data_IF_832752517298
#
_entry.id   IF_832752517298
#
_cell.length_a   1.000
_cell.length_b   1.000
_cell.length_c   1.000
_cell.angle_alpha   90.00
_cell.angle_beta   90.00
_cell.angle_gamma   90.00
#
_symmetry.space_group_name_H-M   'P 1'
#
loop_
_entity.id
_entity.type
_entity.pdbx_description
1 polymer ?
#
# COMPACT_ATOMS: atom_id res chain seq x y z
N UNK A 1 -25.44 64.59 -3.74
CA UNK A 1 -26.52 64.18 -4.43
C UNK A 1 -26.74 62.64 -4.61
N UNK A 2 -27.21 61.93 -3.96
CA UNK A 2 -28.70 62.17 -3.65
C UNK A 2 -29.18 61.47 -5.01
N UNK A 3 -29.88 59.70 -4.78
CA UNK A 3 -30.95 59.42 -4.88
C UNK A 3 -31.62 58.22 -4.26
N UNK A 4 -31.94 57.88 -3.85
CA UNK A 4 -32.85 57.00 -3.52
C UNK A 4 -33.90 56.09 -4.20
N UNK A 5 -34.64 54.84 -4.74
CA UNK A 5 -35.72 54.82 -4.81
C UNK A 5 -35.69 53.18 -4.43
N UNK A 6 -36.27 52.67 -3.59
CA UNK A 6 -37.07 51.55 -2.67
C UNK A 6 -38.39 51.19 -3.85
N UNK A 7 -38.93 49.64 -3.80
CA UNK A 7 -40.05 49.59 -4.56
C UNK A 7 -40.19 48.13 -3.11
N UNK A 8 -40.99 48.20 -2.91
CA UNK A 8 -42.07 47.23 -1.76
C UNK A 8 -42.89 46.40 -2.94
N UNK A 9 -42.66 45.08 -2.87
CA UNK A 9 -43.85 44.55 -3.24
C UNK A 9 -44.45 43.68 -2.61
N UNK A 10 -46.06 43.86 -2.21
CA UNK A 10 -46.92 42.96 -1.19
C UNK A 10 -47.21 41.75 -1.87
N UNK A 11 -47.41 41.00 -0.68
CA UNK A 11 -47.82 39.60 -0.82
C UNK A 11 -49.83 39.52 -0.78
N UNK A 12 -49.96 38.86 -1.42
CA UNK A 12 -51.50 38.41 -1.33
C UNK A 12 -51.49 37.10 -0.87
N UNK A 13 -53.10 37.34 0.17
CA UNK A 13 -53.48 36.62 0.61
C UNK A 13 -53.60 34.97 0.55
N UNK A 14 -53.45 34.42 1.94
CA UNK A 14 -53.86 33.11 2.11
C UNK A 14 -55.54 32.67 2.00
N UNK A 15 -55.90 32.19 1.19
CA UNK A 15 -57.04 31.53 1.56
C UNK A 15 -57.46 30.03 2.12
N UNK A 16 -58.15 30.50 3.54
CA UNK A 16 -58.06 29.00 4.20
C UNK A 16 -59.26 28.48 3.57
N UNK A 17 -59.01 27.30 3.11
CA UNK A 17 -60.03 26.10 2.39
C UNK A 17 -60.20 25.18 3.66
N UNK A 18 -61.38 25.05 4.59
CA UNK A 18 -61.83 24.05 5.32
C UNK A 18 -61.74 22.63 4.90
N UNK A 19 -60.82 22.11 4.49
CA UNK A 19 -61.58 20.18 4.10
C UNK A 19 -62.59 19.28 5.53
N UNK A 20 -63.34 19.38 5.22
CA UNK A 20 -63.98 18.02 6.10
C UNK A 20 -63.58 16.98 5.84
N UNK A 21 -62.63 15.92 6.74
CA UNK A 21 -62.27 14.99 6.45
C UNK A 21 -63.76 14.17 7.55
N UNK A 22 -64.29 13.13 6.50
CA UNK A 22 -65.02 12.09 7.03
C UNK A 22 -64.21 10.84 7.20
N UNK A 23 -64.14 10.63 8.22
CA UNK A 23 -63.92 9.17 9.22
C UNK A 23 -64.09 8.00 8.26
N UNK A 24 -64.37 7.57 7.82
CA UNK A 24 -64.95 6.07 7.05
C UNK A 24 -64.10 4.91 7.94
N UNK A 25 -64.49 4.41 9.19
CA UNK A 25 -64.32 3.24 9.84
C UNK A 25 -64.21 1.94 9.17
N UNK A 26 -63.20 1.20 8.38
CA UNK A 26 -63.18 0.56 7.82
C UNK A 26 -63.13 -1.25 8.55
N UNK A 27 -63.74 -2.12 9.03
CA UNK A 27 -63.08 -3.04 9.89
C UNK A 27 -62.04 -3.98 9.63
N UNK A 28 -60.73 -3.97 10.14
CA UNK A 28 -59.57 -4.39 9.99
C UNK A 28 -60.09 -6.05 10.17
N UNK A 29 -60.27 -6.99 8.60
CA UNK A 29 -60.22 -8.44 9.04
C UNK A 29 -58.94 -8.76 8.19
N UNK A 30 -57.88 -9.48 9.49
CA UNK A 30 -56.87 -10.04 9.81
C UNK A 30 -56.59 -11.10 8.98
N UNK A 31 -56.44 -10.84 7.36
CA UNK A 31 -55.78 -11.90 6.79
C UNK A 31 -53.78 -12.13 6.97
N UNK A 32 -54.46 -13.40 7.69
CA UNK A 32 -53.18 -14.43 8.22
C UNK A 32 -52.26 -15.02 6.86
N UNK A 33 -51.52 -13.93 6.27
CA UNK A 33 -50.96 -15.02 5.06
C UNK A 33 -49.86 -15.65 4.75
N UNK A 34 -50.07 -16.93 4.90
CA UNK A 34 -49.08 -17.96 5.06
C UNK A 34 -47.76 -17.71 4.62
N UNK A 35 -47.13 -17.24 4.89
CA UNK A 35 -45.08 -16.99 4.04
C UNK A 35 -45.53 -18.27 3.48
N UNK A 36 -44.71 -18.62 2.45
CA UNK A 36 -44.39 -19.76 1.51
C UNK A 36 -42.90 -20.20 2.71
N UNK A 37 -42.59 -21.48 2.74
CA UNK A 37 -41.40 -21.93 3.04
C UNK A 37 -40.48 -21.62 2.08
N UNK A 38 -39.13 -20.95 2.83
CA UNK A 38 -38.09 -20.62 2.58
C UNK A 38 -37.10 -21.61 2.09
N UNK A 39 -37.20 -21.27 0.20
CA UNK A 39 -35.87 -22.40 -0.13
C UNK A 39 -34.83 -22.53 0.71
N UNK A 40 -33.79 -23.59 1.08
CA UNK A 40 -32.85 -24.02 1.57
C UNK A 40 -31.93 -22.93 0.94
N UNK A 41 -31.22 -21.92 0.92
CA UNK A 41 -29.72 -20.92 0.91
C UNK A 41 -28.96 -21.96 1.04
N UNK A 42 -28.51 -22.13 -0.95
CA UNK A 42 -26.92 -23.11 -0.41
C UNK A 42 -25.91 -22.25 0.44
N UNK A 43 -25.12 -22.90 0.85
CA UNK A 43 -24.23 -22.76 1.85
C UNK A 43 -23.08 -21.56 0.60
N UNK A 44 -23.30 -20.32 0.92
CA UNK A 44 -22.65 -19.56 -0.08
C UNK A 44 -20.64 -19.93 0.36
N UNK A 45 -20.04 -20.80 -0.54
CA UNK A 45 -19.07 -20.71 -0.71
C UNK A 45 -18.18 -19.96 -0.74
N UNK A 46 -16.99 -19.91 0.88
CA UNK A 46 -16.05 -18.70 0.84
C UNK A 46 -15.90 -17.91 -0.39
N UNK A 47 -15.47 -16.86 -0.86
CA UNK A 47 -14.96 -15.97 -1.88
C UNK A 47 -13.71 -16.67 -2.05
N UNK A 48 -13.08 -16.82 -3.13
CA UNK A 48 -11.78 -17.23 -3.51
C UNK A 48 -11.03 -15.85 -3.00
N UNK A 49 -10.05 -16.72 -2.22
CA UNK A 49 -9.03 -15.48 -1.73
C UNK A 49 -8.50 -14.44 -3.23
N UNK A 50 -8.77 -13.14 -3.07
CA UNK A 50 -8.23 -11.85 -3.89
C UNK A 50 -7.05 -12.47 -4.44
N UNK A 51 -6.74 -11.86 -5.55
CA UNK A 51 -5.41 -12.00 -5.94
C UNK A 51 -4.59 -11.04 -4.95
N UNK A 52 -3.18 -11.03 -4.47
CA UNK A 52 -2.98 -9.76 -3.60
C UNK A 52 -1.88 -9.28 -4.98
N UNK A 53 -3.04 -8.14 -4.67
CA UNK A 53 -2.89 -6.82 -5.58
C UNK A 53 -1.35 -5.91 -5.59
N UNK A 54 -0.50 -6.12 -4.20
CA UNK A 54 -0.31 -5.05 -3.88
C UNK A 54 1.35 -6.30 -3.26
N UNK A 55 2.26 -5.93 -2.81
CA UNK A 55 3.49 -7.01 -2.41
C UNK A 55 3.90 -5.74 -1.48
N UNK A 56 4.48 -6.62 0.01
CA UNK A 56 5.27 -5.87 0.76
C UNK A 56 6.58 -6.81 0.59
N UNK A 57 6.51 -7.93 1.11
CA UNK A 57 7.84 -8.75 1.16
C UNK A 57 7.40 -9.83 -0.06
N UNK A 58 8.62 -10.59 -0.22
CA UNK A 58 8.25 -11.81 -1.40
C UNK A 58 9.26 -13.00 -0.69
N UNK A 59 9.12 -14.28 -1.00
CA UNK A 59 9.98 -15.44 -0.73
C UNK A 59 10.87 -15.61 -1.61
N UNK A 60 11.97 -15.64 -1.36
CA UNK A 60 13.02 -15.99 -2.16
C UNK A 60 13.95 -17.04 -1.76
N UNK A 61 14.88 -17.82 -2.29
CA UNK A 61 16.03 -18.64 -2.00
C UNK A 61 17.18 -17.71 -2.03
N UNK A 62 17.53 -17.59 -0.74
CA UNK A 62 18.65 -16.52 -0.89
C UNK A 62 18.81 -14.98 0.01
N UNK A 63 19.63 -14.53 0.12
CA UNK A 63 19.79 -13.63 0.78
C UNK A 63 19.46 -12.35 0.10
N UNK A 64 18.65 -12.41 -0.49
CA UNK A 64 18.02 -11.42 -1.50
C UNK A 64 17.12 -10.27 -0.67
N UNK A 65 17.65 -9.07 -1.13
CA UNK A 65 16.84 -7.61 -0.46
C UNK A 65 16.55 -6.79 -1.47
N UNK A 66 15.52 -5.66 -1.50
CA UNK A 66 14.97 -4.30 -1.77
C UNK A 66 15.18 -3.36 -0.93
N UNK A 67 16.25 -2.77 -1.47
CA UNK A 67 16.53 -1.25 -0.37
C UNK A 67 15.80 -0.15 -1.67
N UNK A 68 14.59 0.39 -0.91
CA UNK A 68 14.12 1.60 -1.40
C UNK A 68 14.20 3.03 -1.06
N UNK A 69 13.82 3.82 -1.87
CA UNK A 69 13.74 5.08 -1.26
C UNK A 69 12.82 5.95 -2.45
N UNK A 70 11.90 6.80 -1.65
CA UNK A 70 10.60 7.42 -1.32
C UNK A 70 10.81 8.74 -1.23
N UNK A 71 9.84 9.95 -2.24
CA UNK A 71 9.90 11.09 -2.02
C UNK A 71 10.76 12.02 -3.28
N UNK A 72 12.20 11.27 -3.12
CA UNK A 72 12.84 11.99 -3.97
C UNK A 72 12.35 11.94 -5.89
N UNK A 73 13.22 13.14 -6.35
CA UNK A 73 14.66 13.03 -6.21
C UNK A 73 14.84 14.35 -5.59
N UNK A 74 15.61 14.30 -4.55
CA UNK A 74 16.11 15.79 -3.87
C UNK A 74 17.53 16.22 -4.64
N UNK A 75 17.40 17.56 -4.76
CA UNK A 75 18.72 18.19 -6.13
C UNK A 75 19.83 17.81 -4.98
N UNK A 76 20.22 18.04 -4.07
CA UNK A 76 21.95 17.53 -3.01
C UNK A 76 21.75 15.90 -2.53
N UNK A 77 20.43 15.86 -2.10
CA UNK A 77 20.63 14.62 -1.25
C UNK A 77 20.49 13.37 -2.05
N UNK A 78 19.78 13.00 -3.06
CA UNK A 78 19.71 12.15 -4.29
C UNK A 78 21.37 11.82 -4.77
N UNK A 79 21.85 12.67 -5.30
CA UNK A 79 23.06 12.65 -5.98
C UNK A 79 24.47 12.29 -4.77
N UNK A 80 24.09 12.63 -3.66
CA UNK A 80 25.21 12.40 -2.51
C UNK A 80 24.69 10.15 -2.00
N UNK A 81 23.54 10.01 -2.12
CA UNK A 81 22.82 8.63 -2.09
C UNK A 81 23.38 7.94 -3.27
N UNK A 82 23.44 8.34 -4.54
CA UNK A 82 23.78 7.55 -5.39
C UNK A 82 25.14 7.60 -5.85
N UNK A 83 26.41 8.73 -5.24
CA UNK A 83 27.95 8.55 -4.98
C UNK A 83 27.53 6.63 -4.01
N UNK A 84 26.96 7.46 -3.00
CA UNK A 84 27.28 6.09 -1.80
C UNK A 84 27.24 4.86 -2.80
N UNK A 85 25.98 4.35 -2.89
CA UNK A 85 25.59 3.39 -3.82
C UNK A 85 26.52 3.05 -4.85
N UNK A 86 26.75 3.62 -5.66
CA UNK A 86 28.21 3.77 -6.71
C UNK A 86 29.62 3.16 -6.16
N UNK A 87 29.60 3.45 -5.00
CA UNK A 87 31.25 2.92 -4.03
C UNK A 87 30.95 1.39 -3.93
N UNK A 88 29.38 0.94 -3.00
CA UNK A 88 28.87 -0.40 -2.70
C UNK A 88 28.45 -1.12 -4.13
N UNK A 89 28.49 -0.67 -5.00
CA UNK A 89 27.99 -1.34 -6.31
C UNK A 89 26.62 -2.05 -6.17
N UNK A 90 25.79 -1.04 -5.18
CA UNK A 90 24.22 -1.77 -4.68
C UNK A 90 23.10 -0.95 -5.99
N UNK A 91 22.44 -1.52 -6.68
CA UNK A 91 20.96 -1.24 -7.09
C UNK A 91 19.74 -1.34 -6.41
N UNK A 92 19.18 -0.05 -6.62
CA UNK A 92 17.88 0.14 -5.32
C UNK A 92 16.97 0.44 -6.39
N UNK A 93 15.86 0.54 -5.84
CA UNK A 93 14.47 1.02 -6.47
C UNK A 93 14.10 2.17 -5.99
N UNK A 94 13.79 3.75 -7.04
CA UNK A 94 13.58 4.69 -6.72
C UNK A 94 11.60 4.95 -6.80
N UNK A 95 11.28 5.21 -5.91
CA UNK A 95 9.65 5.84 -5.88
C UNK A 95 9.19 6.93 -6.07
N UNK A 96 9.53 7.87 -7.28
CA UNK A 96 9.84 9.63 -7.28
C UNK A 96 8.43 10.33 -7.72
N UNK A 97 8.48 11.28 -6.81
CA UNK A 97 6.98 12.36 -6.35
C UNK A 97 7.15 12.81 -7.96
N UNK A 98 6.15 13.16 -8.90
CA UNK A 98 5.99 13.67 -10.04
C UNK A 98 6.97 15.11 -10.36
N UNK A 99 6.36 15.89 -9.56
CA UNK A 99 6.78 17.31 -9.04
C UNK A 99 8.12 17.29 -9.00
N UNK A 100 8.87 16.61 -8.32
CA UNK A 100 10.09 16.18 -8.15
C UNK A 100 10.72 15.81 -9.64
N UNK A 101 10.60 14.64 -9.97
CA UNK A 101 10.93 14.02 -11.20
C UNK A 101 10.99 14.83 -12.09
N UNK A 102 9.82 15.76 -12.21
CA UNK A 102 9.91 17.16 -13.60
C UNK A 102 11.14 17.77 -13.02
N UNK A 103 11.24 18.67 -12.03
CA UNK A 103 12.20 19.29 -11.55
C UNK A 103 13.63 18.98 -11.96
N UNK A 104 13.99 17.75 -11.54
CA UNK A 104 15.31 17.49 -11.41
C UNK A 104 15.68 16.24 -12.63
N UNK A 105 15.22 15.92 -13.75
CA UNK A 105 15.10 14.90 -15.03
C UNK A 105 16.47 14.26 -14.96
N UNK A 106 17.64 15.07 -14.61
CA UNK A 106 19.05 14.68 -14.36
C UNK A 106 19.37 13.76 -13.82
N UNK A 107 18.86 14.00 -12.57
CA UNK A 107 18.83 13.04 -11.15
C UNK A 107 19.01 11.70 -11.52
N UNK A 108 16.93 11.49 -12.27
CA UNK A 108 16.62 10.45 -12.80
C UNK A 108 17.52 9.47 -13.34
N UNK A 109 18.10 10.51 -14.86
CA UNK A 109 19.17 9.75 -15.56
C UNK A 109 20.12 8.96 -15.41
N UNK A 110 20.88 10.32 -14.06
CA UNK A 110 21.83 9.75 -13.71
C UNK A 110 21.42 8.08 -13.07
N UNK A 111 20.69 7.80 -12.20
CA UNK A 111 20.00 6.85 -11.49
C UNK A 111 20.06 5.51 -12.08
N UNK A 112 19.40 6.05 -13.21
CA UNK A 112 18.76 4.60 -14.66
C UNK A 112 20.23 4.60 -14.74
N UNK A 113 21.34 5.23 -15.58
CA UNK A 113 22.59 5.01 -15.81
C UNK A 113 23.49 3.87 -15.08
N UNK A 114 23.41 4.40 -14.00
CA UNK A 114 24.29 3.66 -12.37
C UNK A 114 22.85 2.14 -11.92
N UNK A 115 22.19 1.96 -13.07
CA UNK A 115 21.14 0.68 -13.14
C UNK A 115 20.57 0.60 -11.73
N UNK A 116 20.09 1.82 -11.15
CA UNK A 116 18.70 1.60 -10.74
C UNK A 116 17.41 2.25 -11.01
N UNK A 117 16.31 1.25 -10.57
CA UNK A 117 15.31 1.25 -10.84
C UNK A 117 14.14 2.58 -10.59
N UNK A 118 13.50 3.17 -11.32
CA UNK A 118 12.24 3.91 -11.17
C UNK A 118 11.04 3.92 -11.38
N UNK A 119 10.76 3.79 -9.93
CA UNK A 119 9.08 3.80 -10.06
C UNK A 119 8.10 5.10 -9.25
N UNK A 120 7.05 4.78 -9.40
CA UNK A 120 5.87 5.98 -9.76
C UNK A 120 5.22 6.14 -8.37
N UNK A 121 5.43 7.32 -7.28
CA UNK A 121 5.47 8.22 -5.95
C UNK A 121 3.85 8.91 -6.59
N UNK A 122 3.19 8.78 -7.55
CA UNK A 122 1.94 10.15 -7.66
C UNK A 122 2.97 10.79 -7.88
N UNK A 123 1.72 12.21 -8.41
CA UNK A 123 2.05 13.56 -8.73
C UNK A 123 2.61 14.17 -7.40
N UNK A 124 1.96 14.36 -6.24
CA UNK A 124 2.21 15.33 -5.68
C UNK A 124 2.02 14.95 -4.17
N UNK A 125 2.05 13.49 -4.03
CA UNK A 125 2.15 12.83 -2.82
C UNK A 125 1.39 12.68 -2.12
N UNK A 126 -0.05 12.95 -2.39
CA UNK A 126 -1.64 12.99 -1.95
C UNK A 126 -2.24 11.61 -1.14
N UNK A 127 -2.68 11.44 0.29
CA UNK A 127 -3.37 9.86 0.22
C UNK A 127 -4.53 9.91 -0.76
N UNK A 128 -3.92 8.54 -1.83
CA UNK A 128 -4.90 8.34 -2.87
C UNK A 128 -6.06 7.38 -2.20
N UNK A 129 -6.21 7.04 -1.53
CA UNK A 129 -7.38 6.70 -1.12
C UNK A 129 -8.19 7.41 -0.42
N UNK A 130 -8.44 9.08 -0.33
CA UNK A 130 -9.35 10.04 -0.30
C UNK A 130 -9.40 10.67 -1.34
N UNK A 131 -9.03 10.55 -2.75
CA UNK A 131 -9.47 10.99 -3.94
C UNK A 131 -10.32 10.23 -4.65
N UNK A 132 -10.94 10.98 -5.78
CA UNK A 132 -11.69 9.95 -6.44
C UNK A 132 -10.89 9.65 -7.84
N UNK A 133 -11.27 8.42 -8.12
CA UNK A 133 -10.63 7.71 -9.51
C UNK A 133 -10.03 7.83 -10.61
N UNK A 134 -10.93 9.54 -10.79
CA UNK A 134 -10.19 10.47 -11.67
C UNK A 134 -8.90 11.18 -11.25
N UNK A 135 -9.07 11.39 -10.24
CA UNK A 135 -7.88 12.46 -9.73
C UNK A 135 -6.81 10.93 -9.31
N UNK A 136 -6.87 10.03 -8.94
CA UNK A 136 -5.78 9.40 -8.60
C UNK A 136 -5.38 8.77 -10.29
N UNK A 137 -6.08 9.05 -11.45
CA UNK A 137 -5.34 8.30 -12.87
C UNK A 137 -4.35 9.52 -12.95
N UNK A 138 -4.99 10.73 -12.72
CA UNK A 138 -4.31 11.92 -12.70
C UNK A 138 -3.02 12.13 -12.41
N UNK A 139 -2.83 11.71 -10.84
CA UNK A 139 -1.77 11.48 -10.19
C UNK A 139 -0.53 10.89 -10.58
N UNK A 140 -1.03 9.58 -11.42
CA UNK A 140 -0.39 8.57 -11.48
C UNK A 140 0.42 8.88 -13.38
N UNK A 141 -0.44 9.22 -14.15
CA UNK A 141 -0.22 9.60 -15.28
C UNK A 141 0.57 10.89 -15.56
N UNK A 142 0.49 11.54 -14.30
CA UNK A 142 1.36 13.27 -14.83
C UNK A 142 2.67 12.54 -14.29
N UNK A 143 2.86 11.85 -13.47
CA UNK A 143 4.09 11.36 -12.48
C UNK A 143 4.92 10.26 -14.07
N UNK A 144 4.21 9.28 -14.53
CA UNK A 144 4.10 8.51 -15.55
C UNK A 144 5.36 9.32 -16.59
N UNK A 145 4.34 10.41 -17.12
CA UNK A 145 5.00 11.08 -18.17
C UNK A 145 5.93 11.84 -17.57
N UNK A 146 6.29 12.45 -16.53
CA UNK A 146 7.53 13.11 -16.32
C UNK A 146 8.65 12.30 -16.60
N UNK A 147 8.24 10.66 -15.75
CA UNK A 147 9.21 9.75 -15.48
C UNK A 147 10.00 9.66 -16.96
N UNK A 148 8.75 9.13 -17.99
CA UNK A 148 8.96 8.71 -19.09
C UNK A 148 9.78 10.33 -19.99
N UNK A 149 9.58 10.97 -20.03
CA UNK A 149 10.29 12.31 -20.46
C UNK A 149 11.57 12.79 -19.80
N UNK A 150 11.86 12.25 -18.94
CA UNK A 150 13.30 11.86 -18.06
C UNK A 150 14.42 10.91 -18.73
N UNK A 151 13.73 9.50 -18.49
CA UNK A 151 14.04 8.51 -18.69
C UNK A 151 14.02 7.74 -19.82
N UNK A 152 13.28 8.00 -21.00
CA UNK A 152 12.57 7.30 -22.52
C UNK A 152 11.68 5.95 -21.96
N UNK A 153 11.61 5.55 -20.35
CA UNK A 153 10.94 4.21 -20.61
C UNK A 153 9.65 4.26 -19.33
N UNK A 154 8.74 3.68 -19.48
CA UNK A 154 7.72 3.72 -18.45
C UNK A 154 7.61 3.30 -17.62
N UNK A 155 7.76 3.93 -16.15
CA UNK A 155 7.42 2.60 -14.87
C UNK A 155 6.80 1.92 -14.75
N UNK A 156 6.34 1.02 -13.93
CA UNK A 156 5.83 -0.20 -14.01
C UNK A 156 5.69 -0.61 -12.41
N UNK A 157 6.25 0.34 -11.25
CA UNK A 157 5.75 -0.01 -10.23
C UNK A 157 5.53 0.94 -9.84
N UNK A 158 3.93 1.02 -9.07
CA UNK A 158 3.77 2.81 -8.18
C UNK A 158 4.00 2.14 -6.95
N UNK A 159 3.98 2.75 -5.85
CA UNK A 159 4.07 3.07 -4.75
C UNK A 159 2.59 4.23 -4.10
N UNK A 160 1.86 3.73 -3.54
CA UNK A 160 0.97 4.81 -2.95
C UNK A 160 1.44 5.36 -2.06
N UNK A 161 1.51 6.79 -1.85
CA UNK A 161 1.70 7.63 -0.69
C UNK A 161 1.13 7.26 0.62
N UNK A 162 1.89 7.14 1.84
CA UNK A 162 1.34 6.54 2.84
C UNK A 162 0.80 4.83 3.29
N UNK A 163 1.16 4.29 1.77
CA UNK A 163 0.74 3.11 1.45
C UNK A 163 -0.92 3.13 1.19
N UNK A 164 -1.44 4.19 1.47
CA UNK A 164 -2.91 4.36 1.14
C UNK A 164 -3.56 4.04 0.00
N UNK A 165 -3.91 3.49 -0.24
CA UNK A 165 -5.04 2.80 -1.41
C UNK A 165 -6.33 1.88 -1.14
N UNK A 166 -7.66 2.60 -1.85
CA UNK A 166 -8.53 1.37 -1.40
C UNK A 166 -8.49 0.06 -2.21
N UNK A 167 -8.93 -0.80 -2.18
CA UNK A 167 -9.39 -2.18 -2.61
C UNK A 167 -9.68 -1.87 -4.02
N UNK A 168 -10.75 -1.17 -4.83
CA UNK A 168 -11.20 -0.98 -5.41
C UNK A 168 -9.85 0.09 -6.85
N UNK A 169 -9.88 0.91 -5.96
CA UNK A 169 -7.83 1.80 -6.24
C UNK A 169 -7.15 0.72 -6.62
N UNK A 170 -6.87 -0.44 -5.93
CA UNK A 170 -5.95 -1.03 -6.15
C UNK A 170 -5.99 -2.21 -7.85
N UNK A 171 -7.21 -2.43 -8.00
CA UNK A 171 -7.73 -3.22 -9.03
C UNK A 171 -7.29 -2.31 -10.46
N UNK A 172 -7.95 -1.31 -10.40
CA UNK A 172 -7.70 -0.19 -11.55
C UNK A 172 -6.49 0.04 -11.95
N UNK A 173 -5.43 0.50 -10.81
CA UNK A 173 -4.16 0.50 -11.03
C UNK A 173 -3.27 -0.58 -11.29
N UNK A 174 -3.85 -1.92 -11.01
CA UNK A 174 -2.92 -3.16 -11.29
C UNK A 174 -3.47 -3.31 -13.16
N UNK A 175 -4.80 -3.49 -12.89
CA UNK A 175 -5.79 -4.39 -14.27
C UNK A 175 -6.06 -3.13 -15.48
N UNK A 176 -5.95 -1.97 -15.02
CA UNK A 176 -6.03 -1.09 -16.08
C UNK A 176 -5.20 -0.16 -16.51
N UNK A 177 -4.51 0.58 -15.32
CA UNK A 177 -2.82 1.05 -15.63
C UNK A 177 -1.83 0.26 -15.56
N UNK A 178 -1.99 -0.72 -15.60
CA UNK A 178 -0.72 -1.85 -15.36
C UNK A 178 0.84 -1.71 -14.72
N UNK A 179 0.31 -1.36 -13.40
CA UNK A 179 1.33 -1.28 -12.28
C UNK A 179 1.16 -2.67 -11.29
N UNK A 180 2.29 -2.88 -10.99
CA UNK A 180 2.50 -3.60 -9.52
C UNK A 180 2.27 -2.73 -8.23
N UNK A 181 1.63 -2.98 -7.78
CA UNK A 181 1.72 -2.06 -6.73
C UNK A 181 2.75 -2.74 -5.54
N UNK A 182 3.85 -1.74 -5.29
CA UNK A 182 4.82 -1.99 -4.09
C UNK A 182 4.21 -1.39 -2.79
N UNK A 183 4.10 -2.03 -1.73
CA UNK A 183 4.60 -1.84 -0.11
C UNK A 183 5.55 -1.84 0.22
N UNK A 184 6.15 -1.98 1.41
CA UNK A 184 6.82 -2.82 2.38
C UNK A 184 6.56 -3.64 3.51
N UNK A 185 7.90 -3.99 3.89
CA UNK A 185 7.57 -4.70 5.50
C UNK A 185 8.64 -4.35 6.38
N UNK A 186 9.72 -3.44 6.01
CA UNK A 186 10.63 -2.64 7.44
C UNK A 186 10.70 -1.18 6.72
N UNK A 187 10.18 -0.77 7.65
CA UNK A 187 9.63 0.32 7.93
C UNK A 187 10.77 1.41 9.23
N UNK A 188 11.85 2.08 8.84
CA UNK A 188 12.97 2.43 9.84
C UNK A 188 12.34 3.67 10.52
N UNK A 189 11.02 4.69 10.41
CA UNK A 189 10.72 5.17 10.47
C UNK A 189 11.45 6.79 10.40
N UNK A 190 11.98 6.72 9.61
CA UNK A 190 13.08 7.96 9.63
C UNK A 190 12.56 9.19 9.21
N UNK A 191 11.35 9.53 8.57
CA UNK A 191 10.28 10.26 8.45
C UNK A 191 10.39 11.04 9.94
N UNK A 192 10.23 10.09 10.61
CA UNK A 192 9.83 10.83 11.75
C UNK A 192 11.62 11.81 12.89
N UNK A 193 12.24 11.50 11.94
CA UNK A 193 13.43 12.35 12.44
C UNK A 193 13.82 11.48 13.63
N UNK A 194 14.30 10.42 13.71
CA UNK A 194 14.85 9.39 15.14
C UNK A 194 16.75 9.43 15.17
N UNK A 195 17.03 10.12 14.33
CA UNK A 195 18.53 10.08 14.11
C UNK A 195 19.41 8.77 13.25
N UNK A 196 20.12 9.26 12.45
CA UNK A 196 20.93 8.05 11.74
C UNK A 196 21.21 6.78 12.54
N UNK A 197 21.69 6.87 13.56
CA UNK A 197 21.85 5.02 14.35
C UNK A 197 20.50 5.04 14.54
N UNK A 198 19.45 5.07 14.66
CA UNK A 198 18.07 4.48 14.80
C UNK A 198 17.65 4.00 13.63
N UNK A 199 17.91 5.04 12.92
CA UNK A 199 17.72 4.42 11.70
C UNK A 199 18.01 3.24 10.96
N UNK A 200 19.35 2.94 10.90
CA UNK A 200 20.45 2.26 10.33
C UNK A 200 19.86 0.94 11.69
N UNK A 201 20.20 1.02 12.71
CA UNK A 201 19.78 -0.14 14.08
C UNK A 201 18.24 -0.61 13.17
N UNK A 202 17.29 -0.46 13.64
CA UNK A 202 15.61 -0.46 12.75
C UNK A 202 16.22 -1.40 11.52
N UNK A 203 16.67 -0.72 10.32
CA UNK A 203 16.91 -1.66 8.64
C UNK A 203 17.69 -2.88 9.18
N UNK A 204 18.56 -2.81 9.72
CA UNK A 204 19.21 -3.79 10.32
C UNK A 204 18.87 -5.38 11.34
N UNK A 205 17.95 -4.79 11.62
CA UNK A 205 17.32 -5.60 12.90
C UNK A 205 16.22 -6.37 12.17
N UNK A 206 15.15 -5.68 10.96
CA UNK A 206 14.22 -6.08 10.96
C UNK A 206 14.38 -6.76 9.40
N UNK A 207 15.50 -6.53 8.46
CA UNK A 207 15.74 -6.94 7.61
C UNK A 207 15.92 -8.42 7.24
N UNK A 208 15.08 -9.43 6.48
CA UNK A 208 15.48 -10.88 6.40
C UNK A 208 15.51 -11.12 4.29
N UNK A 209 15.77 -12.02 4.21
CA UNK A 209 15.72 -12.64 2.74
C UNK A 209 14.02 -12.37 2.48
N UNK A 210 14.43 -11.62 1.17
CA UNK A 210 12.83 -11.20 0.41
C UNK A 210 12.20 -9.93 0.96
N UNK A 211 13.15 -9.00 2.02
CA UNK A 211 12.40 -7.90 2.25
C UNK A 211 12.37 -6.96 1.33
N UNK A 212 11.23 -5.94 1.41
CA UNK A 212 11.64 -4.28 0.61
C UNK A 212 11.44 -3.71 1.94
N UNK A 213 12.49 -2.94 1.63
CA UNK A 213 12.91 -1.85 2.63
C UNK A 213 12.37 -0.37 1.98
N UNK A 214 11.70 0.25 3.21
CA UNK A 214 11.11 1.65 2.64
C UNK A 214 12.45 3.02 3.73
N UNK A 215 13.05 3.60 2.83
CA UNK A 215 13.45 4.70 3.00
C UNK A 215 13.33 5.95 2.24
N UNK A 216 13.45 7.73 2.52
CA UNK A 216 13.61 8.46 2.30
C UNK A 216 14.20 9.23 1.90
N UNK A 217 14.96 9.13 0.61
CA UNK A 217 16.17 10.32 0.14
C UNK A 217 16.22 11.65 0.50
N UNK A 218 14.42 12.10 0.70
CA UNK A 218 14.95 13.83 0.80
C UNK A 218 15.21 13.71 2.66
N UNK A 219 15.47 13.29 3.53
CA UNK A 219 15.61 13.24 4.63
C UNK A 219 17.70 12.85 5.13
N UNK A 220 18.25 14.03 5.52
CA UNK A 220 19.29 14.10 5.50
C UNK A 220 20.05 13.30 6.48
N UNK A 221 19.45 12.59 7.45
CA UNK A 221 19.56 11.50 8.87
C UNK A 221 19.36 10.40 8.14
N UNK A 222 18.97 9.67 7.08
CA UNK A 222 18.61 9.14 6.00
C UNK A 222 20.18 8.07 5.54
N UNK A 223 20.18 9.47 4.69
CA UNK A 223 21.92 9.68 4.21
C UNK A 223 22.57 9.22 5.01
N UNK A 224 22.77 9.91 6.02
CA UNK A 224 23.95 10.17 6.88
C UNK A 224 24.17 8.56 7.53
N UNK A 225 22.95 8.02 8.00
CA UNK A 225 22.44 6.50 8.22
C UNK A 225 23.04 5.08 7.27
N UNK A 226 23.10 5.47 6.00
CA UNK A 226 23.55 4.48 4.56
C UNK A 226 24.80 3.91 4.69
N UNK A 227 26.07 4.77 4.87
CA UNK A 227 27.17 3.75 4.64
C UNK A 227 27.39 3.19 6.04
N UNK A 228 26.98 3.12 7.34
CA UNK A 228 27.22 2.01 8.58
C UNK A 228 25.89 0.88 7.77
N UNK A 229 24.64 1.53 7.39
CA UNK A 229 23.70 0.33 7.43
C UNK A 229 24.30 -0.46 6.05
N UNK A 230 24.65 -0.14 4.82
CA UNK A 230 25.16 -0.70 3.76
C UNK A 230 26.00 -2.04 4.15
N UNK A 231 27.31 -1.13 4.65
CA UNK A 231 28.69 -2.41 4.92
C UNK A 231 28.18 -3.10 6.07
N UNK A 232 27.04 -3.20 7.19
CA UNK A 232 26.65 -4.29 8.07
C UNK A 232 25.82 -5.29 6.98
N UNK A 233 24.66 -4.86 5.97
CA UNK A 233 23.40 -5.88 5.75
C UNK A 233 24.47 -6.51 4.58
N UNK A 234 25.73 -6.16 4.17
CA UNK A 234 26.86 -6.20 2.92
C UNK A 234 27.33 -7.54 4.14
N UNK A 235 27.89 -7.20 5.17
CA UNK A 235 28.45 -8.18 6.28
C UNK A 235 28.06 -9.13 6.62
N UNK A 236 26.38 -9.18 6.61
CA UNK A 236 25.68 -10.28 6.80
C UNK A 236 25.02 -10.98 5.70
N UNK A 237 25.76 -10.74 4.49
CA UNK A 237 25.60 -11.45 3.42
C UNK A 237 25.31 -11.15 2.75
N UNK A 238 23.59 -10.13 2.68
CA UNK A 238 22.60 -9.67 2.02
C UNK A 238 23.14 -9.24 0.44
N UNK A 239 22.30 -9.30 -0.76
CA UNK A 239 22.66 -9.00 -1.51
C UNK A 239 21.43 -7.87 -2.37
N UNK A 240 21.50 -6.81 -2.67
CA UNK A 240 20.96 -5.56 -3.13
C UNK A 240 20.08 -6.02 -4.40
N UNK A 241 19.03 -5.84 -4.91
CA UNK A 241 18.79 -6.40 -6.21
C UNK A 241 17.33 -4.71 -5.98
N UNK A 242 16.82 -4.44 -7.18
CA UNK A 242 15.58 -3.72 -7.66
C UNK A 242 14.31 -4.27 -7.10
N UNK A 243 13.61 -4.26 -6.81
CA UNK A 243 12.30 -4.49 -6.83
C UNK A 243 12.04 -5.76 -7.67
N UNK A 244 11.64 -5.06 -9.13
CA UNK A 244 11.53 -6.24 -10.12
C UNK A 244 12.56 -7.16 -10.40
N UNK A 245 13.77 -6.89 -9.80
CA UNK A 245 14.66 -7.83 -9.51
C UNK A 245 14.09 -8.78 -8.97
N UNK A 246 13.69 -8.50 -7.75
CA UNK A 246 13.41 -9.09 -6.18
C UNK A 246 11.85 -9.94 -6.69
N UNK A 247 11.06 -9.68 -7.17
CA UNK A 247 9.72 -9.85 -7.73
C UNK A 247 10.11 -11.40 -8.44
N UNK A 248 11.41 -10.97 -9.33
CA UNK A 248 11.71 -12.30 -10.65
C UNK A 248 12.26 -13.73 -9.83
N UNK A 249 12.82 -13.00 -8.45
CA UNK A 249 13.39 -14.39 -7.90
C UNK A 249 12.59 -14.97 -6.74
N UNK A 250 11.30 -14.37 -6.45
CA UNK A 250 10.15 -15.10 -6.01
C UNK A 250 10.22 -16.95 -6.27
N UNK A 251 9.96 -17.41 -4.91
CA UNK A 251 9.54 -18.88 -5.55
C UNK A 251 8.20 -19.07 -4.45
N UNK A 252 8.14 -20.31 -4.44
CA UNK A 252 6.60 -20.69 -3.61
C UNK A 252 6.87 -20.83 -2.81
N UNK A 253 5.67 -20.43 -1.41
CA UNK A 253 6.11 -20.11 -0.09
C UNK A 253 6.04 -21.97 0.13
N UNK A 254 6.82 -22.44 0.76
CA UNK A 254 6.70 -24.06 0.75
C UNK A 254 5.50 -24.30 1.66
N UNK A 255 4.63 -25.92 1.81
CA UNK A 255 4.20 -25.56 2.52
C UNK A 255 4.22 -26.01 4.33
N UNK A 256 3.16 -25.53 5.35
CA UNK A 256 3.15 -25.59 6.80
C UNK A 256 3.76 -26.44 6.82
N UNK A 257 4.69 -27.32 7.19
CA UNK A 257 5.91 -28.59 8.18
C UNK A 257 4.43 -29.17 8.75
N UNK A 258 3.73 -30.09 8.79
CA UNK A 258 2.80 -30.81 9.64
C UNK A 258 3.00 -30.69 11.22
N UNK A 259 2.59 -29.81 12.35
CA UNK A 259 3.19 -30.19 13.42
C UNK A 259 3.16 -31.77 14.12
N UNK A 260 4.05 -31.69 14.33
CA UNK A 260 4.16 -33.47 15.12
C UNK A 260 3.32 -33.97 16.46
N UNK A 261 2.17 -34.34 15.71
CA UNK A 261 1.03 -35.17 16.43
C UNK A 261 1.77 -35.67 17.45
N UNK A 262 1.32 -35.25 18.96
CA UNK A 262 1.60 -35.62 20.13
C UNK A 262 1.38 -36.99 20.28
N UNK A 263 2.50 -37.80 20.46
CA UNK A 263 1.91 -39.33 20.22
C UNK A 263 0.91 -39.31 21.98
N UNK A 264 -0.58 -40.11 21.22
CA UNK A 264 -1.61 -40.48 21.64
C UNK A 264 -1.14 -40.96 23.09
N UNK A 265 -1.85 -40.33 24.31
CA UNK A 265 -1.71 -41.02 25.36
C UNK A 265 -2.43 -42.79 25.80
N UNK A 266 -1.20 -43.14 25.81
CA UNK A 266 -1.64 -44.47 26.26
C UNK A 266 -2.66 -44.95 27.46
N UNK A 267 -3.39 -45.16 27.39
CA UNK A 267 -4.43 -45.64 27.89
C UNK A 267 -3.78 -46.39 29.80
N UNK A 268 -4.56 -45.67 30.87
CA UNK A 268 -3.88 -46.10 31.95
C UNK A 268 -4.57 -47.60 32.30
N UNK A 269 -3.71 -48.25 33.14
CA UNK A 269 -4.46 -49.74 33.15
C UNK A 269 -5.87 -49.75 34.17
N UNK A 270 -7.06 -49.70 34.11
CA UNK A 270 -7.88 -49.72 35.01
C UNK A 270 -7.30 -50.19 36.34
N UNK A 271 -7.17 -50.37 37.26
CA UNK A 271 -7.10 -50.96 38.49
C UNK A 271 -8.22 -51.89 39.01
N UNK A 272 -8.14 -52.99 39.00
CA UNK A 272 -9.29 -54.27 38.99
C UNK A 272 -9.28 -53.95 40.67
N UNK A 273 -10.62 -53.65 41.14
CA UNK A 273 -10.64 -53.92 42.37
C UNK A 273 -10.81 -55.55 42.97
N UNK A 274 -10.03 -55.90 44.13
CA UNK A 274 -9.98 -56.75 44.43
C UNK A 274 -11.52 -57.34 45.05
N UNK A 275 -12.11 -58.08 45.20
CA UNK A 275 -13.27 -58.57 46.28
C UNK A 275 -12.88 -58.73 47.65
N UNK A 276 -13.46 -58.03 48.60
CA UNK A 276 -13.58 -58.49 50.33
C UNK A 276 -14.35 -59.36 50.27
N UNK A 277 -13.39 -60.64 51.01
CA UNK A 277 -14.58 -61.43 52.04
C UNK A 277 -14.58 -60.87 53.62
#
# INVERSE_FOLDING_TARGET
MAAKIGQSVALPGLMLRKFRVLLFLIPATVLWAQQPPSSPTKPKTPPAPEPKTAVSAVHVDGPYIALTFDDGPHQKLTPRLLDLLAEHRIHVTFFVVGENAAEHPEILQRAVREGHEIGNHSWSHPNLAKMSDENVRSQIKRTEEAITSAIGSRPTLLRPPYGSVTAHQKHFIHDELGYEIILWEVDPLDWKNPGPNVVSSRILKETHPGSIVLAHDIHAQTIQAMPATLTELEAKGFKFVTVSELLKLQTPIPPPTPKPVAPAATPSPSVAASPST
#
